data_IF_944532155078
#
_entry.id   IF_944532155078
#
_cell.length_a   1.000
_cell.length_b   1.000
_cell.length_c   1.000
_cell.angle_alpha   90.00
_cell.angle_beta   90.00
_cell.angle_gamma   90.00
#
_symmetry.space_group_name_H-M   'P 1'
#
loop_
_entity.id
_entity.type
_entity.pdbx_description
1 polymer ?
#
# COMPACT_ATOMS: atom_id res chain seq x y z
N UNK A 1 -40.78 -23.30 -16.21
CA UNK A 1 -41.80 -22.41 -15.60
C UNK A 1 -40.46 -21.44 -15.26
N UNK A 2 -40.88 -19.94 -15.65
CA UNK A 2 -40.37 -18.48 -16.04
C UNK A 2 -38.69 -18.44 -15.49
N UNK A 3 -38.19 -18.34 -16.49
CA UNK A 3 -37.15 -18.08 -17.64
C UNK A 3 -37.37 -16.61 -17.27
N UNK A 4 -36.49 -15.95 -16.12
CA UNK A 4 -36.35 -14.73 -15.45
C UNK A 4 -35.43 -13.58 -16.15
N UNK A 5 -35.32 -13.63 -17.79
CA UNK A 5 -34.97 -12.98 -18.56
C UNK A 5 -34.77 -11.43 -18.28
N UNK A 6 -36.11 -11.25 -17.79
CA UNK A 6 -36.15 -9.55 -17.55
C UNK A 6 -36.21 -8.53 -15.93
N UNK A 7 -35.22 -9.73 -15.21
CA UNK A 7 -34.97 -8.99 -13.85
C UNK A 7 -33.47 -8.97 -14.40
N UNK A 8 -32.77 -9.60 -15.35
CA UNK A 8 -31.07 -9.75 -15.39
C UNK A 8 -30.82 -8.31 -16.18
N UNK A 9 -31.95 -7.48 -16.94
CA UNK A 9 -31.54 -7.01 -17.71
C UNK A 9 -31.62 -5.62 -17.29
N UNK A 10 -32.77 -5.34 -16.17
CA UNK A 10 -32.99 -3.70 -15.74
C UNK A 10 -31.74 -4.31 -13.98
N UNK A 11 -30.72 -5.05 -13.90
CA UNK A 11 -29.49 -4.65 -13.28
C UNK A 11 -28.51 -4.95 -14.48
N UNK A 12 -28.39 -4.66 -15.51
CA UNK A 12 -27.60 -5.09 -16.55
C UNK A 12 -26.92 -3.29 -16.55
N UNK A 13 -27.51 -2.33 -16.85
CA UNK A 13 -27.71 -0.77 -16.80
C UNK A 13 -26.00 -0.61 -16.45
N UNK A 14 -25.89 -0.29 -14.80
CA UNK A 14 -25.13 0.45 -14.01
C UNK A 14 -23.85 -0.12 -13.56
N UNK A 15 -23.76 -2.29 -13.84
CA UNK A 15 -23.39 -2.46 -13.31
C UNK A 15 -21.80 -3.22 -14.74
N UNK A 16 -22.58 -3.04 -15.77
CA UNK A 16 -21.54 -3.19 -16.83
C UNK A 16 -20.57 -2.36 -17.18
N UNK A 17 -20.72 -1.14 -17.09
CA UNK A 17 -19.39 -0.04 -16.91
C UNK A 17 -18.72 -0.23 -15.98
N UNK A 18 -19.23 -0.39 -14.36
CA UNK A 18 -18.59 -0.84 -13.56
C UNK A 18 -17.45 -1.56 -13.30
N UNK A 19 -17.84 -2.88 -14.11
CA UNK A 19 -17.53 -3.91 -14.40
C UNK A 19 -15.59 -3.11 -15.41
N UNK A 20 -16.12 -2.37 -15.81
CA UNK A 20 -14.64 -1.79 -16.74
C UNK A 20 -13.88 -1.03 -15.95
N UNK A 21 -14.59 0.07 -15.20
CA UNK A 21 -14.15 0.58 -14.39
C UNK A 21 -13.08 0.08 -13.50
N UNK A 22 -13.50 -0.37 -12.69
CA UNK A 22 -13.17 -1.67 -11.74
C UNK A 22 -11.63 -2.37 -12.17
N UNK A 23 -12.00 -2.38 -13.12
CA UNK A 23 -10.65 -3.38 -13.98
C UNK A 23 -9.86 -2.46 -14.40
N UNK A 24 -10.15 -1.38 -14.68
CA UNK A 24 -9.11 0.07 -15.03
C UNK A 24 -8.32 0.32 -13.90
N UNK A 25 -8.90 0.84 -12.63
CA UNK A 25 -8.81 0.80 -11.19
C UNK A 25 -7.97 -0.14 -10.55
N UNK A 26 -8.31 -1.43 -10.81
CA UNK A 26 -6.90 -2.31 -10.35
C UNK A 26 -5.89 -2.20 -10.91
N UNK A 27 -5.93 -1.97 -12.27
CA UNK A 27 -4.81 -1.87 -12.78
C UNK A 27 -3.89 -1.18 -12.40
N UNK A 28 -4.02 0.32 -12.30
CA UNK A 28 -4.06 1.15 -12.18
C UNK A 28 -2.92 1.12 -10.45
N UNK A 29 -3.97 0.70 -9.51
CA UNK A 29 -3.24 0.45 -8.05
C UNK A 29 -2.64 -0.86 -8.48
N UNK A 30 -2.47 -1.68 -9.02
CA UNK A 30 -0.78 -3.01 -9.21
C UNK A 30 0.15 -2.38 -9.78
N UNK A 31 -0.12 -1.20 -10.77
CA UNK A 31 0.93 -0.28 -11.68
C UNK A 31 1.68 0.20 -10.12
N UNK A 32 0.85 0.97 -9.55
CA UNK A 32 1.40 1.85 -8.52
C UNK A 32 1.80 1.40 -7.46
N UNK A 33 1.30 -0.02 -7.24
CA UNK A 33 2.63 -1.21 -5.95
C UNK A 33 3.49 -1.30 -6.71
N UNK A 34 3.45 -1.90 -7.95
CA UNK A 34 4.53 -2.37 -8.23
C UNK A 34 5.81 -1.11 -8.18
N UNK A 35 5.56 -0.17 -8.90
CA UNK A 35 6.34 1.21 -8.78
C UNK A 35 7.08 1.71 -7.10
N UNK A 36 6.34 1.77 -5.90
CA UNK A 36 6.15 1.53 -4.96
C UNK A 36 7.24 0.68 -4.28
N UNK A 37 7.08 -0.85 -4.73
CA UNK A 37 7.81 -1.55 -4.58
C UNK A 37 9.15 -1.67 -4.97
N UNK A 38 9.50 -1.14 -6.58
CA UNK A 38 10.68 -0.78 -6.68
C UNK A 38 11.72 0.31 -6.34
N UNK A 39 10.59 1.10 -6.00
CA UNK A 39 11.42 2.32 -5.02
C UNK A 39 11.75 1.88 -3.78
N UNK A 40 11.15 0.79 -3.44
CA UNK A 40 11.63 0.50 -1.65
C UNK A 40 12.77 -0.48 -1.91
N UNK A 41 13.35 -1.12 -3.47
CA UNK A 41 14.07 -2.29 -3.12
C UNK A 41 15.24 -1.10 -3.36
N UNK A 42 15.19 -0.17 -4.11
CA UNK A 42 16.06 0.58 -4.49
C UNK A 42 16.52 1.08 -3.20
N UNK A 43 15.93 2.05 -2.38
CA UNK A 43 16.32 1.65 -0.61
C UNK A 43 16.81 0.94 0.20
N UNK A 44 16.28 -0.45 0.02
CA UNK A 44 17.25 -1.20 0.26
C UNK A 44 18.55 -1.44 0.15
N UNK A 45 18.66 -1.59 -1.30
CA UNK A 45 20.30 -1.45 -2.24
C UNK A 45 20.90 -1.01 -1.73
N UNK A 46 20.80 0.78 -1.69
CA UNK A 46 21.18 2.02 -1.51
C UNK A 46 21.74 1.38 -0.19
N UNK A 47 20.69 1.55 0.68
CA UNK A 47 21.34 1.30 2.25
C UNK A 47 22.27 0.17 2.79
N UNK A 48 22.14 -0.74 2.29
CA UNK A 48 23.24 -1.96 2.59
C UNK A 48 24.33 -1.75 1.43
N UNK A 49 24.66 -1.38 0.06
CA UNK A 49 25.71 -1.01 -0.74
C UNK A 49 26.72 -0.01 -0.05
N UNK A 50 26.25 0.87 0.57
CA UNK A 50 26.77 1.95 1.23
C UNK A 50 26.50 2.15 2.87
N UNK A 51 27.74 1.52 3.65
CA UNK A 51 28.10 1.22 4.98
C UNK A 51 27.77 2.46 5.79
N UNK A 52 28.76 4.06 4.73
CA UNK A 52 28.61 5.54 5.50
C UNK A 52 27.41 5.78 5.58
N UNK A 53 26.33 5.06 5.36
CA UNK A 53 25.08 5.55 4.81
C UNK A 53 24.00 5.29 6.08
N UNK A 54 24.38 4.78 7.51
CA UNK A 54 23.80 4.15 8.06
C UNK A 54 23.75 5.07 9.25
N UNK A 55 23.08 6.27 8.77
CA UNK A 55 22.62 7.66 9.95
C UNK A 55 21.58 7.48 10.34
N UNK A 56 20.86 7.47 11.67
CA UNK A 56 19.51 7.99 12.27
C UNK A 56 18.25 8.56 11.29
N UNK A 57 18.55 9.46 10.16
CA UNK A 57 17.82 9.67 9.35
C UNK A 57 17.23 8.68 8.04
N UNK A 58 18.64 7.95 7.70
CA UNK A 58 18.78 7.00 6.34
C UNK A 58 17.72 5.52 7.41
N UNK A 59 17.98 5.63 8.90
CA UNK A 59 17.53 4.15 9.08
C UNK A 59 15.68 4.68 8.96
N UNK A 60 15.36 5.41 9.35
CA UNK A 60 14.15 6.16 9.10
C UNK A 60 13.35 5.62 8.30
N UNK A 61 14.19 6.09 6.57
CA UNK A 61 13.46 6.17 5.45
C UNK A 61 13.46 4.71 4.89
N UNK A 62 14.33 3.81 5.66
CA UNK A 62 14.40 2.26 5.19
C UNK A 62 13.07 1.79 6.50
N UNK A 63 13.02 2.22 7.41
CA UNK A 63 12.26 1.62 8.27
C UNK A 63 10.88 2.02 7.43
N UNK A 64 10.41 3.39 6.99
CA UNK A 64 9.35 3.35 6.20
C UNK A 64 8.68 3.05 5.02
N UNK A 65 10.24 2.28 4.04
CA UNK A 65 10.09 1.70 3.20
C UNK A 65 9.63 0.36 3.35
N UNK A 66 9.98 -0.53 4.54
CA UNK A 66 9.35 -1.52 5.31
C UNK A 66 7.54 -1.11 5.11
N UNK A 67 6.99 -0.08 5.48
CA UNK A 67 5.76 -0.40 5.50
C UNK A 67 5.30 0.52 4.27
N UNK A 68 5.87 0.81 3.32
CA UNK A 68 4.96 1.17 2.09
C UNK A 68 5.61 -0.68 1.38
N UNK A 69 6.02 -1.36 1.58
CA UNK A 69 6.18 -2.62 0.81
C UNK A 69 4.72 -3.71 1.69
N UNK A 70 4.21 -3.29 3.04
CA UNK A 70 3.55 -3.91 3.22
C UNK A 70 2.48 -3.40 3.27
N UNK A 71 2.15 -2.29 2.61
CA UNK A 71 0.83 -1.55 2.48
C UNK A 71 0.68 -1.74 1.26
N UNK A 72 1.67 -1.80 -0.17
CA UNK A 72 2.09 -2.15 -1.84
C UNK A 72 1.44 -3.59 -1.96
N UNK A 73 1.91 -4.90 -0.92
CA UNK A 73 1.37 -5.99 -0.59
C UNK A 73 -0.22 -6.45 -0.16
N UNK A 74 -0.77 -5.28 0.91
CA UNK A 74 -2.23 -5.10 0.88
C UNK A 74 -3.18 -4.29 -0.99
N UNK A 75 -2.33 -3.48 -1.28
CA UNK A 75 -3.12 -3.10 -2.48
C UNK A 75 -2.91 -3.65 -3.36
N UNK A 76 -1.90 -5.23 -3.28
CA UNK A 76 -1.92 -5.84 -4.56
C UNK A 76 -2.91 -6.74 -4.50
N UNK A 77 -3.34 -7.29 -3.14
CA UNK A 77 -4.46 -8.13 -2.97
C UNK A 77 -6.02 -7.40 -2.89
N UNK A 78 -5.72 -6.41 -2.38
CA UNK A 78 -7.29 -5.89 -2.39
C UNK A 78 -8.64 -5.85 -3.34
N UNK A 79 -8.49 -5.69 -4.66
CA UNK A 79 -9.88 -6.44 -5.29
C UNK A 79 -9.93 -8.15 -5.35
N UNK A 80 -8.61 -8.79 -5.14
CA UNK A 80 -8.89 -10.48 -5.42
C UNK A 80 -8.77 -10.31 -3.83
N UNK A 81 -8.77 -10.13 -2.78
CA UNK A 81 -9.33 -10.71 -1.19
C UNK A 81 -10.63 -10.29 -1.07
N UNK A 82 -11.29 -9.09 -1.68
CA UNK A 82 -12.85 -9.01 -1.29
C UNK A 82 -13.64 -9.70 -1.99
N UNK A 83 -13.13 -10.53 -3.63
CA UNK A 83 -14.14 -11.14 -4.15
C UNK A 83 -13.47 -12.94 -3.58
N UNK A 84 -12.77 -13.22 -2.80
CA UNK A 84 -12.52 -14.11 -2.42
C UNK A 84 -13.25 -14.68 -0.86
N UNK A 85 -13.86 -13.39 -0.12
CA UNK A 85 -14.93 -13.68 0.67
C UNK A 85 -14.07 -13.39 2.08
N UNK A 86 -15.04 -12.93 2.69
CA UNK A 86 -14.78 -12.63 4.72
C UNK A 86 -14.00 -13.42 4.81
N UNK A 87 -14.22 -14.82 5.11
CA UNK A 87 -13.68 -15.69 5.74
C UNK A 87 -12.37 -16.52 5.50
N UNK A 88 -11.79 -16.11 4.44
CA UNK A 88 -10.79 -16.33 3.82
C UNK A 88 -9.97 -15.74 4.65
N UNK A 89 -8.69 -16.60 4.55
CA UNK A 89 -7.42 -15.35 5.14
C UNK A 89 -6.98 -14.59 4.32
N UNK A 90 -6.94 -14.06 3.42
CA UNK A 90 -6.48 -12.98 2.25
C UNK A 90 -7.24 -12.25 2.37
N UNK A 91 -8.87 -11.62 3.05
CA UNK A 91 -9.17 -10.80 3.52
C UNK A 91 -8.85 -10.37 4.36
N UNK A 92 -8.73 -11.33 5.28
CA UNK A 92 -8.55 -10.92 7.56
C UNK A 92 -6.40 -10.01 7.20
N UNK A 93 -6.08 -10.99 6.27
CA UNK A 93 -4.79 -9.84 5.75
C UNK A 93 -4.59 -8.89 5.73
N UNK A 94 -5.15 -8.53 4.28
CA UNK A 94 -5.48 -7.78 4.19
C UNK A 94 -5.74 -6.30 4.61
N UNK A 95 -7.35 -6.97 5.74
CA UNK A 95 -7.21 -5.83 6.37
C UNK A 95 -6.77 -5.17 7.29
N UNK A 96 -5.35 -6.13 8.00
CA UNK A 96 -4.86 -5.84 8.78
C UNK A 96 -3.47 -5.50 8.36
N UNK A 97 -3.09 -5.78 6.90
CA UNK A 97 -1.71 -4.84 6.85
C UNK A 97 -2.48 -3.58 6.79
N UNK A 98 -3.61 -2.80 5.98
CA UNK A 98 -4.09 -1.76 5.69
C UNK A 98 -3.95 -1.19 7.32
N UNK A 99 -4.66 -1.93 7.82
CA UNK A 99 -4.80 -0.92 9.19
C UNK A 99 -3.45 -0.61 9.94
N UNK A 100 -2.45 -1.90 9.78
CA UNK A 100 -1.02 -1.87 10.40
C UNK A 100 -0.25 -0.92 10.18
N UNK A 101 -0.19 -0.68 7.97
CA UNK A 101 0.99 0.01 7.81
C UNK A 101 0.99 1.36 7.50
N UNK A 102 -0.63 1.74 6.80
CA UNK A 102 -0.79 2.95 6.65
C UNK A 102 -0.70 3.77 7.62
N UNK A 103 -1.01 3.30 8.74
CA UNK A 103 -0.94 4.09 10.18
C UNK A 103 0.68 4.29 10.61
N UNK A 104 1.82 3.15 10.24
CA UNK A 104 2.80 3.21 10.23
C UNK A 104 3.40 4.61 9.97
N UNK A 105 3.29 4.74 8.33
CA UNK A 105 3.68 5.98 7.96
C UNK A 105 3.77 7.11 8.31
N UNK A 106 2.53 7.90 8.81
CA UNK A 106 2.39 8.88 9.64
C UNK A 106 3.37 8.88 10.29
N UNK A 107 3.29 7.99 11.69
CA UNK A 107 4.33 7.66 12.61
C UNK A 107 5.84 7.88 12.21
N UNK A 108 6.19 7.43 11.15
CA UNK A 108 7.31 7.26 10.55
C UNK A 108 7.93 9.11 10.05
N UNK A 109 6.88 9.77 9.63
CA UNK A 109 7.13 10.85 9.44
C UNK A 109 7.51 11.71 10.65
N UNK A 110 6.58 11.53 11.56
CA UNK A 110 6.57 12.07 12.87
C UNK A 110 8.03 12.12 13.48
N UNK A 111 8.47 10.68 13.40
CA UNK A 111 10.18 10.74 13.92
C UNK A 111 11.16 11.47 13.49
N UNK A 112 10.58 11.25 12.11
CA UNK A 112 11.33 12.27 11.03
C UNK A 112 11.80 13.93 11.27
N UNK A 113 10.36 14.13 11.36
CA UNK A 113 10.08 15.62 11.84
C UNK A 113 10.92 15.63 13.25
N UNK A 114 10.69 15.10 14.69
CA UNK A 114 11.67 14.90 15.27
C UNK A 114 12.83 14.89 15.52
N UNK A 115 13.61 14.80 14.49
CA UNK A 115 15.16 14.17 14.60
C UNK A 115 15.36 15.37 13.71
N UNK A 116 14.55 16.01 12.72
CA UNK A 116 14.66 17.14 11.95
C UNK A 116 15.40 18.48 13.18
N UNK A 117 13.82 18.35 13.93
CA UNK A 117 14.14 19.60 14.95
C UNK A 117 15.06 19.85 16.31
N UNK A 118 15.19 18.49 16.49
CA UNK A 118 16.53 18.14 17.19
C UNK A 118 18.02 18.19 17.03
N UNK A 119 18.14 18.39 15.15
CA UNK A 119 19.28 18.55 14.58
C UNK A 119 19.54 19.46 14.47
N UNK A 120 18.34 20.66 14.16
CA UNK A 120 18.46 22.15 13.85
C UNK A 120 18.95 22.81 15.30
N UNK A 121 17.82 22.43 16.59
CA UNK A 121 17.71 23.30 17.97
C UNK A 121 19.15 22.76 18.51
N UNK A 122 19.44 21.55 18.48
CA UNK A 122 20.09 20.72 19.54
C UNK A 122 21.98 20.57 18.63
N UNK A 123 21.48 20.31 17.55
CA UNK A 123 23.23 20.14 16.91
C UNK A 123 24.11 21.07 17.00
N UNK A 124 25.19 20.92 17.59
CA UNK A 124 26.29 21.76 17.93
C UNK A 124 26.75 22.25 16.42
N UNK A 125 26.69 23.66 16.25
CA UNK A 125 27.36 23.44 15.01
C UNK A 125 28.44 23.24 14.47
#
# INVERSE_FOLDING_TARGET
MYDNSNTVIARKGPYLFAQDNISILVTIEKIGAAFSLLGAVLVFLSYWAFKRMRSLPNLFILLASIANVGASIACIIGYDGIRAGEHLALCQAQGFLIETFIQSDPLWSFAMAINAFLVVFFGDP
#
